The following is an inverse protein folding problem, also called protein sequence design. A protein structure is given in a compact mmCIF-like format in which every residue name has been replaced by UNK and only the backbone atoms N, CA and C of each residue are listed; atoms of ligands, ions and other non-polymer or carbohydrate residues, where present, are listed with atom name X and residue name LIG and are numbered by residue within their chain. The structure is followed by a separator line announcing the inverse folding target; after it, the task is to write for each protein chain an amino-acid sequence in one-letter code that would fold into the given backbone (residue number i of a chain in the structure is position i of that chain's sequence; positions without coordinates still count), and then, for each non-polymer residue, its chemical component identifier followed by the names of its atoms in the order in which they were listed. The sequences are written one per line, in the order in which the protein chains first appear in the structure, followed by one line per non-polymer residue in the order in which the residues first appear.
data_IF_346605623064
#
_entry.id   IF_346605623064
#
_cell.length_a   1.000
_cell.length_b   1.000
_cell.length_c   1.000
_cell.angle_alpha   90.00
_cell.angle_beta   90.00
_cell.angle_gamma   90.00
#
_symmetry.space_group_name_H-M   'P 1'
#
loop_
_entity.id
_entity.type
_entity.pdbx_description
1 polymer ?
#
# COMPACT_ATOMS: atom_id res chain seq x y z
N UNK A 1 -19.24 -9.14 -13.52
CA UNK A 1 -18.61 -11.07 -13.79
C UNK A 1 -18.85 -11.52 -12.97
N UNK A 2 -18.88 -11.29 -11.83
CA UNK A 2 -19.52 -12.20 -10.32
C UNK A 2 -21.05 -12.03 -10.26
N UNK A 3 -22.00 -12.42 -10.14
CA UNK A 3 -23.18 -12.49 -9.65
C UNK A 3 -23.47 -11.69 -8.60
N UNK A 4 -24.33 -10.87 -8.54
CA UNK A 4 -24.67 -9.92 -7.66
C UNK A 4 -24.68 -10.42 -6.10
N UNK A 5 -25.34 -11.77 -5.94
CA UNK A 5 -25.33 -12.11 -4.61
C UNK A 5 -23.86 -12.47 -4.49
N UNK A 6 -23.55 -13.12 -4.77
CA UNK A 6 -21.76 -13.30 -4.07
C UNK A 6 -20.89 -12.15 -3.71
N UNK A 7 -21.23 -11.02 -4.41
CA UNK A 7 -20.69 -9.59 -4.20
C UNK A 7 -21.35 -9.33 -3.05
N UNK A 8 -22.83 -9.44 -3.11
CA UNK A 8 -23.74 -9.19 -1.46
C UNK A 8 -23.14 -9.67 -0.18
N UNK A 9 -22.69 -11.29 -0.21
CA UNK A 9 -22.07 -11.44 0.67
C UNK A 9 -20.84 -11.11 0.71
N UNK A 10 -20.05 -11.24 -0.32
CA UNK A 10 -18.35 -10.27 0.23
C UNK A 10 -18.24 -8.67 0.45
N UNK A 11 -19.27 -8.11 0.39
CA UNK A 11 -19.41 -6.91 1.32
C UNK A 11 -19.22 -7.15 2.60
N UNK A 12 -19.32 -8.12 3.07
CA UNK A 12 -19.46 -8.57 4.76
C UNK A 12 -17.97 -8.18 5.13
N UNK A 13 -17.03 -8.87 4.25
CA UNK A 13 -15.58 -9.26 4.58
C UNK A 13 -14.96 -7.55 4.11
N UNK A 14 -15.58 -7.11 2.76
CA UNK A 14 -14.92 -6.05 2.10
C UNK A 14 -15.96 -4.99 2.19
N UNK A 15 -16.75 -4.14 2.94
CA UNK A 15 -17.47 -2.87 3.01
C UNK A 15 -17.40 -2.17 2.00
N UNK A 16 -16.29 -2.15 0.91
CA UNK A 16 -16.69 -0.82 -0.12
C UNK A 16 -18.03 0.08 -0.09
N UNK A 17 -17.61 1.49 -0.34
CA UNK A 17 -18.71 2.01 -0.40
C UNK A 17 -19.36 1.95 -1.99
N UNK A 18 -18.60 1.80 -2.58
CA UNK A 18 -18.90 1.32 -4.56
C UNK A 18 -18.62 -0.06 -4.70
N UNK A 19 -20.18 -0.92 -4.87
CA UNK A 19 -20.12 -1.99 -5.30
C UNK A 19 -18.79 -2.36 -6.83
N UNK A 20 -18.62 -1.69 -7.15
CA UNK A 20 -17.31 -2.10 -8.12
C UNK A 20 -16.17 -2.43 -7.51
N UNK A 21 -16.25 -1.62 -6.10
CA UNK A 21 -14.70 -2.19 -5.86
C UNK A 21 -14.91 -3.32 -4.98
N UNK A 22 -16.23 -3.89 -4.82
CA UNK A 22 -16.30 -4.88 -3.94
C UNK A 22 -16.46 -6.05 -4.89
N UNK A 23 -16.48 -5.87 -6.02
CA UNK A 23 -16.56 -6.71 -6.96
C UNK A 23 -14.47 -6.94 -7.66
N UNK A 24 -13.98 -5.91 -7.39
CA UNK A 24 -12.60 -5.53 -8.11
C UNK A 24 -11.54 -6.53 -6.20
N UNK A 25 -12.43 -6.32 -5.25
CA UNK A 25 -11.34 -6.58 -4.09
C UNK A 25 -11.64 -7.94 -4.37
N UNK A 26 -12.71 -8.61 -4.67
CA UNK A 26 -13.11 -10.11 -4.74
C UNK A 26 -11.87 -10.52 -5.76
N UNK A 27 -11.94 -10.15 -6.84
CA UNK A 27 -11.16 -10.34 -8.39
C UNK A 27 -9.93 -10.81 -7.53
N UNK A 28 -9.15 -9.47 -6.90
CA UNK A 28 -8.24 -9.15 -6.56
C UNK A 28 -7.61 -10.50 -5.63
N UNK A 29 -8.28 -11.00 -4.63
CA UNK A 29 -8.37 -11.74 -3.46
C UNK A 29 -8.10 -13.33 -4.24
N UNK A 30 -9.26 -13.74 -5.07
CA UNK A 30 -8.98 -14.60 -6.19
C UNK A 30 -7.60 -14.98 -6.80
N UNK A 31 -7.05 -13.46 -7.75
CA UNK A 31 -6.00 -13.41 -8.08
C UNK A 31 -4.69 -13.62 -7.82
N UNK A 32 -4.88 -13.03 -6.11
CA UNK A 32 -3.48 -13.49 -5.20
C UNK A 32 -3.37 -14.60 -4.90
N UNK A 33 -4.63 -15.96 -4.68
CA UNK A 33 -4.77 -16.95 -4.37
C UNK A 33 -4.38 -17.78 -5.87
N UNK A 34 -4.42 -17.65 -6.77
CA UNK A 34 -4.24 -17.97 -8.35
C UNK A 34 -3.05 -17.74 -8.77
N UNK A 35 -2.48 -16.45 -8.49
CA UNK A 35 -0.73 -16.04 -8.84
C UNK A 35 -0.18 -16.93 -7.46
N UNK A 36 -0.70 -17.12 -6.46
CA UNK A 36 0.64 -17.55 -5.19
C UNK A 36 0.42 -19.41 -5.26
N UNK A 37 -0.27 -19.71 -5.86
CA UNK A 37 -0.78 -21.45 -6.01
C UNK A 37 -0.07 -21.59 -7.15
N UNK A 38 0.49 -20.82 -8.58
CA UNK A 38 0.89 -21.19 -9.40
C UNK A 38 2.62 -21.93 -9.28
N UNK A 39 2.86 -22.63 -9.76
CA UNK A 39 3.85 -23.46 -9.47
C UNK A 39 5.25 -22.77 -10.15
N UNK A 40 4.96 -22.32 -11.55
CA UNK A 40 5.77 -21.73 -12.35
C UNK A 40 6.44 -20.18 -11.11
N UNK A 41 5.33 -19.79 -10.89
CA UNK A 41 5.82 -18.57 -9.99
C UNK A 41 6.22 -18.82 -8.46
N UNK A 42 6.54 -20.22 -8.36
CA UNK A 42 7.10 -20.26 -6.27
C UNK A 42 8.49 -19.92 -6.63
N UNK A 43 8.80 -18.87 -5.71
CA UNK A 43 10.00 -18.38 -5.49
C UNK A 43 10.65 -17.52 -6.14
N UNK A 44 9.65 -16.65 -6.67
CA UNK A 44 10.10 -15.78 -8.09
C UNK A 44 9.61 -14.31 -7.96
N UNK A 45 8.23 -14.44 -7.16
CA UNK A 45 7.82 -12.99 -6.84
C UNK A 45 7.45 -13.03 -5.06
N UNK A 46 7.06 -11.81 -4.54
CA UNK A 46 7.15 -11.07 -3.07
C UNK A 46 6.28 -10.00 -3.63
N UNK A 47 4.77 -10.49 -2.42
CA UNK A 47 3.27 -9.29 -2.97
C UNK A 47 4.16 -8.09 -1.92
N UNK A 48 3.78 -7.03 -2.56
CA UNK A 48 4.04 -5.36 -1.59
C UNK A 48 3.11 -4.86 -1.61
N UNK A 49 3.41 -3.05 -1.50
CA UNK A 49 2.48 -2.22 -1.80
C UNK A 49 1.32 -1.88 -0.56
N UNK A 50 0.57 -1.10 -0.89
CA UNK A 50 -0.70 -0.77 -0.11
C UNK A 50 -2.11 -2.16 -0.18
N UNK A 51 -1.92 -2.86 -1.46
CA UNK A 51 -3.02 -4.60 -1.19
C UNK A 51 -2.29 -4.86 -0.41
N UNK A 52 -0.82 -5.21 -0.10
CA UNK A 52 -0.48 -6.68 0.61
C UNK A 52 -0.55 -6.11 2.19
N UNK A 53 0.01 -4.37 2.17
CA UNK A 53 -0.28 -4.44 3.76
C UNK A 53 -2.06 -4.29 4.26
N UNK A 54 -3.16 -4.15 3.67
CA UNK A 54 -4.56 -4.49 4.09
C UNK A 54 -4.89 -5.71 3.93
N UNK A 55 -4.46 -6.53 3.03
CA UNK A 55 -4.86 -8.10 2.64
C UNK A 55 -4.14 -8.82 3.94
N UNK A 56 -2.87 -8.61 4.29
CA UNK A 56 -2.29 -9.43 4.93
C UNK A 56 -2.13 -9.18 6.44
N UNK A 57 -1.24 -7.76 6.81
CA UNK A 57 -1.42 -7.32 8.03
C UNK A 57 -2.55 -6.78 9.01
N UNK A 58 -3.63 -5.90 8.14
CA UNK A 58 -4.96 -5.76 9.18
C UNK A 58 -6.04 -6.75 9.48
N UNK A 59 -6.59 -6.70 10.24
CA UNK A 59 -7.56 -7.89 10.65
C UNK A 59 -8.85 -7.41 10.14
N UNK A 60 -8.89 -6.18 9.30
CA UNK A 60 -10.01 -5.45 8.66
C UNK A 60 -9.45 -4.91 7.39
N UNK A 61 -10.45 -4.91 6.15
CA UNK A 61 -9.69 -3.54 5.36
C UNK A 61 -10.09 -2.40 6.25
N UNK A 62 -9.12 -1.49 5.79
CA UNK A 62 -8.83 -0.02 6.60
C UNK A 62 -9.30 0.94 5.16
N UNK A 63 -8.62 0.84 4.39
CA UNK A 63 -8.95 1.96 2.92
C UNK A 63 -8.77 0.42 1.74
N UNK A 64 -9.54 1.07 0.48
CA UNK A 64 -9.76 0.05 -0.49
C UNK A 64 -8.24 0.50 -1.00
N UNK A 65 -7.88 -0.51 -1.88
CA UNK A 65 -6.84 -0.30 -2.95
C UNK A 65 -6.99 -1.34 -3.69
N UNK A 66 -6.39 -1.30 -5.02
CA UNK A 66 -7.03 -2.31 -6.52
C UNK A 66 -5.88 -2.13 -7.24
N UNK A 67 -4.74 -1.98 -7.15
CA UNK A 67 -3.39 -2.57 -7.66
C UNK A 67 -2.74 -3.67 -7.17
N UNK A 68 -2.03 -4.95 -7.88
CA UNK A 68 -1.26 -5.89 -6.93
C UNK A 68 -0.10 -5.59 -7.58
N UNK A 69 0.93 -5.12 -6.57
CA UNK A 69 2.24 -4.60 -6.35
C UNK A 69 2.81 -5.69 -6.41
N UNK A 70 3.94 -6.26 -7.08
CA UNK A 70 4.78 -7.42 -6.69
C UNK A 70 6.41 -7.27 -7.25
N UNK A 71 7.19 -7.86 -6.55
CA UNK A 71 8.89 -7.57 -6.62
C UNK A 71 9.22 -9.27 -7.16
N UNK A 72 9.90 -9.02 -8.14
CA UNK A 72 10.81 -10.23 -8.35
C UNK A 72 11.91 -10.34 -7.66
N UNK A 73 11.78 -11.45 -7.34
CA UNK A 73 12.56 -12.26 -6.32
C UNK A 73 14.09 -12.33 -6.67
N UNK A 74 14.30 -13.09 -7.67
CA UNK A 74 15.65 -13.30 -8.59
C UNK A 74 15.73 -12.79 -9.94
N UNK A 75 17.33 -11.82 -10.32
CA UNK A 75 17.56 -11.15 -10.79
C UNK A 75 17.69 -11.86 -12.15
N UNK A 76 16.73 -12.51 -12.65
CA UNK A 76 16.66 -13.59 -14.09
C UNK A 76 15.84 -12.80 -15.22
N UNK A 77 15.40 -12.99 -16.44
CA UNK A 77 14.96 -11.90 -17.32
C UNK A 77 13.12 -12.39 -16.77
N UNK A 78 12.63 -11.23 -17.19
CA UNK A 78 11.25 -11.25 -16.50
C UNK A 78 10.25 -11.82 -17.23
N UNK A 79 10.24 -12.14 -18.70
CA UNK A 79 9.94 -13.05 -19.85
C UNK A 79 9.00 -14.40 -19.09
N UNK A 80 9.73 -15.34 -18.45
CA UNK A 80 8.96 -16.39 -18.06
C UNK A 80 7.70 -15.93 -17.00
N UNK A 81 8.24 -15.30 -15.94
CA UNK A 81 7.05 -14.30 -14.69
C UNK A 81 6.43 -13.94 -15.22
N UNK A 82 6.37 -13.44 -16.28
CA UNK A 82 5.15 -12.22 -17.04
C UNK A 82 3.85 -13.64 -17.72
N UNK A 83 4.82 -14.57 -18.32
CA UNK A 83 3.64 -15.75 -18.79
C UNK A 83 3.04 -16.30 -17.87
N UNK A 84 4.05 -16.78 -17.20
CA UNK A 84 2.98 -17.30 -15.70
C UNK A 84 2.15 -16.57 -15.08
N UNK A 85 2.50 -15.15 -14.95
CA UNK A 85 1.07 -14.33 -14.26
C UNK A 85 -0.12 -14.43 -15.39
N UNK A 86 0.00 -14.30 -16.43
CA UNK A 86 -0.59 -14.68 -17.50
C UNK A 86 -1.83 -15.35 -17.46
N UNK A 87 -1.24 -16.80 -17.71
CA UNK A 87 -1.53 -18.30 -17.77
C UNK A 87 -2.32 -18.39 -16.34
N UNK A 88 -1.98 -17.78 -15.21
CA UNK A 88 -2.84 -17.52 -13.96
C UNK A 88 -3.74 -16.86 -14.14
N UNK A 89 -3.60 -15.77 -14.71
CA UNK A 89 -5.06 -14.80 -14.62
C UNK A 89 -6.33 -14.70 -15.45
N UNK A 90 -5.54 -15.97 -16.72
CA UNK A 90 -6.23 -16.42 -18.36
C UNK A 90 -7.89 -16.40 -17.57
N UNK A 91 -8.46 -16.55 -16.82
CA UNK A 91 -9.79 -16.72 -16.56
C UNK A 91 -10.37 -14.90 -16.74
N UNK A 92 -9.25 -14.04 -16.38
CA UNK A 92 -10.05 -12.64 -16.61
C UNK A 92 -9.94 -12.15 -18.27
N UNK A 93 -9.52 -12.88 -18.90
CA UNK A 93 -9.29 -13.13 -20.30
C UNK A 93 -8.61 -12.22 -20.84
N UNK A 94 -8.13 -11.36 -22.14
CA UNK A 94 -6.80 -10.47 -22.73
C UNK A 94 -6.44 -9.33 -21.35
N UNK A 95 -4.77 -9.71 -21.43
CA UNK A 95 -3.97 -9.01 -20.96
C UNK A 95 -3.09 -8.18 -21.92
N UNK A 96 -3.21 -6.76 -21.58
CA UNK A 96 -2.34 -5.92 -21.73
C UNK A 96 -0.71 -5.80 -21.36
N UNK A 97 0.56 -5.65 -22.08
CA UNK A 97 1.57 -5.91 -21.22
C UNK A 97 2.41 -4.25 -21.66
N UNK A 98 3.00 -3.83 -20.65
CA UNK A 98 3.99 -2.42 -20.66
C UNK A 98 4.83 -2.91 -20.17
N UNK A 99 6.32 -2.11 -20.86
CA UNK A 99 7.51 -2.14 -19.53
C UNK A 99 7.65 -0.53 -19.40
N UNK A 100 7.47 -0.13 -17.71
CA UNK A 100 7.39 1.63 -17.60
C UNK A 100 8.77 1.30 -16.26
N UNK A 101 9.77 1.98 -16.74
CA UNK A 101 11.19 2.25 -16.47
C UNK A 101 11.35 0.81 -15.54
N UNK A 102 11.65 0.82 -14.87
CA UNK A 102 11.81 -0.90 -13.64
C UNK A 102 10.78 -1.49 -13.25
N UNK A 103 9.75 -1.34 -13.56
CA UNK A 103 8.51 -2.54 -13.90
C UNK A 103 7.84 -2.89 -15.18
N UNK A 104 7.03 -4.16 -14.74
CA UNK A 104 6.53 -4.47 -16.18
C UNK A 104 5.19 -4.77 -15.47
N UNK A 105 4.25 -3.70 -16.12
CA UNK A 105 3.26 -4.06 -16.34
C UNK A 105 2.02 -4.67 -16.57
N UNK A 106 1.16 -5.20 -16.00
CA UNK A 106 0.41 -6.16 -16.71
C UNK A 106 -1.60 -5.58 -16.41
N UNK A 107 -1.92 -5.35 -17.75
CA UNK A 107 -3.84 -4.80 -17.47
C UNK A 107 -4.49 -5.94 -17.95
N UNK A 108 -5.65 -6.45 -17.29
CA UNK A 108 -6.67 -7.52 -17.27
C UNK A 108 -7.67 -6.25 -17.22
N UNK A 109 -8.46 -6.66 -18.74
CA UNK A 109 -9.77 -5.69 -18.27
C UNK A 109 -11.12 -6.64 -18.24
N UNK A 110 -11.80 -5.82 -17.55
CA UNK A 110 -13.47 -6.77 -17.22
C UNK A 110 -14.61 -5.77 -17.48
N UNK A 111 -15.54 -6.28 -17.68
CA UNK A 111 -17.19 -5.34 -17.33
C UNK A 111 -17.29 -5.72 -15.63
N UNK A 112 -17.60 -4.81 -14.73
CA UNK A 112 -18.49 -5.22 -13.42
C UNK A 112 -19.92 -5.18 -13.51
N UNK A 113 -20.46 -6.60 -12.97
CA UNK A 113 -21.16 -6.83 -12.96
C UNK A 113 -22.92 -5.66 -12.22
N UNK A 114 -21.73 -4.61 -11.58
CA UNK A 114 -23.08 -3.75 -11.29
C UNK A 114 -22.90 -2.37 -12.29
N UNK A 115 -21.88 -2.60 -13.27
CA UNK A 115 -22.26 -1.69 -14.90
C UNK A 115 -21.95 -2.05 -16.08
N UNK A 116 -22.37 -2.98 -16.67
CA UNK A 116 -21.52 -3.22 -17.82
C UNK A 116 -21.44 -2.84 -18.79
N UNK A 117 -21.85 -1.54 -18.90
CA UNK A 117 -21.52 -0.28 -19.53
C UNK A 117 -20.16 0.27 -19.46
N UNK A 118 -19.87 0.11 -18.23
CA UNK A 118 -18.00 0.57 -17.48
C UNK A 118 -17.59 -0.54 -17.57
N UNK A 119 -15.97 -0.11 -17.75
CA UNK A 119 -14.90 -1.42 -17.66
C UNK A 119 -13.69 -0.83 -16.72
N UNK A 120 -13.80 -1.82 -15.36
CA UNK A 120 -12.59 -2.16 -14.84
C UNK A 120 -11.29 -3.17 -15.48
N UNK A 121 -10.21 -2.32 -14.21
CA UNK A 121 -8.66 -2.84 -15.02
C UNK A 121 -8.50 -3.32 -13.40
N UNK A 122 -7.54 -4.87 -13.83
CA UNK A 122 -6.70 -5.41 -12.52
C UNK A 122 -5.61 -4.97 -12.90
N UNK A 123 -4.78 -4.05 -12.33
CA UNK A 123 -3.37 -4.30 -12.84
C UNK A 123 -2.51 -5.15 -12.01
N UNK A 124 -1.45 -5.45 -12.44
CA UNK A 124 -0.40 -6.56 -11.51
C UNK A 124 1.06 -5.42 -12.23
N UNK A 125 1.97 -5.02 -11.29
CA UNK A 125 2.53 -4.35 -11.58
C UNK A 125 3.97 -4.89 -10.52
N UNK A 126 5.27 -5.59 -11.82
CA UNK A 126 6.09 -6.36 -11.00
C UNK A 126 7.31 -5.35 -11.26
N UNK A 127 7.83 -5.07 -10.08
CA UNK A 127 9.35 -4.43 -10.06
C UNK A 127 10.75 -5.81 -10.33
N UNK A 128 11.19 -4.81 -11.43
CA UNK A 128 12.12 -5.85 -11.84
C UNK A 128 14.02 -5.85 -11.15
N UNK A 129 13.91 -4.31 -10.15
CA UNK A 129 15.24 -4.29 -9.99
C UNK A 129 15.42 -4.40 -8.59
N UNK A 130 14.17 -4.02 -7.84
CA UNK A 130 14.39 -4.34 -6.27
C UNK A 130 14.70 -5.27 -5.64
N UNK A 131 15.06 -6.50 -6.22
CA UNK A 131 15.25 -7.69 -5.38
C UNK A 131 15.39 -8.51 -4.20
N UNK A 132 16.48 -7.31 -3.64
CA UNK A 132 16.76 -7.11 -1.94
C UNK A 132 16.09 -7.06 -1.39
N UNK A 133 16.22 -7.36 -0.17
CA UNK A 133 15.53 -6.98 1.22
C UNK A 133 16.30 -7.17 2.29
N UNK A 134 15.89 -6.58 3.36
CA UNK A 134 16.39 -6.21 4.54
C UNK A 134 16.29 -7.00 5.83
N UNK A 135 15.00 -7.37 5.91
CA UNK A 135 14.71 -8.42 6.92
C UNK A 135 14.10 -9.82 6.25
N UNK A 136 14.47 -9.85 5.05
CA UNK A 136 13.65 -11.40 4.33
C UNK A 136 12.45 -11.09 3.93
N UNK A 137 11.69 -12.15 3.22
CA UNK A 137 10.07 -12.52 2.70
C UNK A 137 9.88 -13.83 3.84
N UNK A 138 8.39 -13.73 4.22
CA UNK A 138 7.76 -14.52 4.77
C UNK A 138 6.69 -15.11 4.11
N UNK A 139 5.90 -16.14 4.73
CA UNK A 139 4.47 -16.94 4.18
C UNK A 139 3.13 -16.11 5.15
N UNK A 140 2.74 -15.95 4.34
CA UNK A 140 1.31 -15.49 4.88
C UNK A 140 0.26 -16.49 4.60
N UNK A 141 -0.42 -16.87 5.29
CA UNK A 141 -1.60 -17.85 5.38
C UNK A 141 -2.43 -16.62 4.98
N UNK A 142 -3.53 -16.85 3.44
CA UNK A 142 -4.46 -16.09 3.11
C UNK A 142 -5.74 -16.99 2.63
N UNK A 143 -6.69 -16.72 2.76
CA UNK A 143 -8.09 -17.47 2.46
C UNK A 143 -9.03 -16.51 2.01
N UNK A 144 -9.60 -17.07 1.19
CA UNK A 144 -11.05 -16.54 0.46
C UNK A 144 -12.59 -17.31 0.80
N UNK A 145 -13.40 -17.12 1.28
CA UNK A 145 -14.59 -17.65 1.33
C UNK A 145 -15.68 -17.28 0.47
N UNK A 146 -15.94 -17.33 -0.26
CA UNK A 146 -17.41 -16.97 -1.10
C UNK A 146 -17.48 -17.96 -2.28
N UNK A 147 -18.96 -18.53 -2.15
CA UNK A 147 -19.89 -19.55 -3.09
C UNK A 147 -19.18 -18.93 -4.57
N UNK A 148 -18.93 -18.07 -4.87
CA UNK A 148 -18.14 -17.76 -6.35
C UNK A 148 -16.62 -18.43 -6.51
N UNK A 149 -15.58 -18.49 -5.33
CA UNK A 149 -14.62 -18.25 -5.62
C UNK A 149 -14.42 -18.73 -3.65
N UNK A 150 -13.49 -20.31 -3.73
CA UNK A 150 -12.84 -20.37 -2.48
C UNK A 150 -11.40 -21.15 -2.89
N UNK A 151 -10.70 -20.07 -2.18
CA UNK A 151 -9.29 -21.35 -2.15
C UNK A 151 -8.24 -20.01 -1.25
N UNK A 152 -6.90 -21.06 -0.76
CA UNK A 152 -6.43 -20.80 -0.08
C UNK A 152 -4.79 -20.60 -0.69
N UNK A 153 -4.05 -19.90 -0.34
CA UNK A 153 -2.37 -19.48 -0.82
C UNK A 153 -1.72 -19.26 0.90
N UNK A 154 -0.72 -19.65 0.45
CA UNK A 154 0.89 -19.01 1.22
C UNK A 154 1.40 -18.15 0.75
N UNK A 155 0.94 -16.62 0.81
CA UNK A 155 1.41 -15.51 0.12
C UNK A 155 2.91 -15.66 0.17
N UNK A 156 3.97 -14.94 -0.37
CA UNK A 156 5.00 -14.44 0.28
C UNK A 156 5.03 -13.31 0.01
N UNK A 157 5.57 -12.68 1.04
CA UNK A 157 5.68 -10.84 1.72
C UNK A 157 6.54 -11.15 2.26
N UNK A 158 6.93 -9.21 2.61
CA UNK A 158 8.14 -8.96 3.37
C UNK A 158 7.85 -8.45 4.79
N UNK A 159 8.72 -8.81 5.94
CA UNK A 159 8.42 -8.15 6.92
C UNK A 159 7.53 -7.06 7.21
N UNK A 160 6.56 -6.65 8.30
CA UNK A 160 5.70 -5.39 8.25
C UNK A 160 6.32 -4.63 8.18
N UNK A 161 7.67 -4.13 8.67
CA UNK A 161 8.45 -3.18 9.04
C UNK A 161 9.11 -2.93 7.37
N UNK A 162 9.13 -3.85 7.10
CA UNK A 162 9.79 -3.49 5.17
C UNK A 162 8.51 -2.99 4.37
N UNK A 163 7.28 -3.55 4.64
CA UNK A 163 6.27 -2.89 3.85
C UNK A 163 5.83 -1.40 4.27
N UNK A 164 6.00 -1.26 5.52
CA UNK A 164 5.67 0.26 6.30
C UNK A 164 7.11 1.12 6.11
N UNK A 165 8.11 0.75 5.88
CA UNK A 165 9.60 1.28 5.60
C UNK A 165 9.33 1.80 4.17
N UNK A 166 8.88 0.90 3.05
CA UNK A 166 9.01 1.75 1.30
C UNK A 166 7.25 2.69 1.66
N UNK A 167 6.37 2.40 2.54
CA UNK A 167 5.72 3.77 2.79
C UNK A 167 5.96 4.85 3.43
N UNK A 168 7.26 4.85 4.55
CA UNK A 168 7.45 6.18 4.42
C UNK A 168 8.38 6.45 3.66
N UNK A 169 9.13 5.82 2.75
CA UNK A 169 9.87 6.38 1.65
C UNK A 169 8.49 7.03 0.35
N UNK A 170 7.61 6.27 0.34
CA UNK A 170 6.53 7.17 -0.63
C UNK A 170 5.98 8.22 0.16
N UNK A 171 5.71 8.24 1.14
CA UNK A 171 5.25 9.41 1.92
C UNK A 171 5.95 10.88 2.03
N UNK A 172 7.54 10.36 2.01
CA UNK A 172 8.13 11.75 2.25
C UNK A 172 8.69 12.39 0.34
N UNK A 173 8.32 11.49 -0.53
CA UNK A 173 8.80 11.28 -2.33
C UNK A 173 7.56 11.94 -3.04
N UNK A 174 6.73 11.42 -2.47
CA UNK A 174 4.89 12.19 -2.98
C UNK A 174 3.93 12.97 -2.14
N UNK A 175 3.23 13.30 -2.61
CA UNK A 175 1.93 13.87 -1.88
C UNK A 175 1.12 13.29 -2.22
N UNK A 176 0.50 11.87 -1.70
CA UNK A 176 -0.23 11.14 -1.75
C UNK A 176 -0.64 10.67 0.11
N UNK A 177 -1.93 11.78 0.68
CA UNK A 177 -2.18 10.91 1.87
C UNK A 177 -2.43 9.48 2.89
N UNK A 178 -2.95 8.84 1.33
CA UNK A 178 -2.76 7.78 2.03
C UNK A 178 -1.47 6.79 2.71
N UNK A 179 -0.63 7.30 2.14
CA UNK A 179 0.68 6.88 2.94
C UNK A 179 0.77 7.03 4.49
N UNK A 180 0.21 8.44 4.95
CA UNK A 180 0.13 8.49 6.06
C UNK A 180 -1.19 7.90 6.72
N UNK A 181 -1.83 7.72 6.02
CA UNK A 181 -2.90 6.65 6.89
C UNK A 181 -2.71 5.62 7.27
N UNK A 182 -1.73 4.75 5.93
CA UNK A 182 -1.17 3.40 6.14
C UNK A 182 -0.38 3.34 7.18
N UNK A 183 0.27 4.49 7.19
CA UNK A 183 1.89 4.66 8.50
C UNK A 183 0.66 4.84 9.80
N UNK A 184 0.48 5.76 9.72
CA UNK A 184 -0.88 5.79 10.97
C UNK A 184 -1.32 4.57 11.82
N UNK A 185 -2.30 4.17 10.65
CA UNK A 185 -2.77 2.32 11.25
C UNK A 185 -1.72 1.66 11.50
N UNK A 186 -0.51 1.59 11.02
CA UNK A 186 0.43 0.19 11.24
C UNK A 186 0.98 0.94 12.37
N UNK A 187 1.17 1.97 12.88
CA UNK A 187 1.93 2.21 14.07
C UNK A 187 1.20 2.26 15.19
N UNK A 188 -0.39 2.44 14.94
CA UNK A 188 -1.35 2.15 15.93
C UNK A 188 -1.67 0.90 16.47
N UNK A 189 -1.81 -0.59 15.29
CA UNK A 189 -3.02 -1.74 15.42
C UNK A 189 -2.13 -2.69 15.27
N UNK A 190 -0.43 -2.49 14.96
CA UNK A 190 0.49 -3.76 14.31
C UNK A 190 1.62 -3.60 15.34
N UNK A 191 1.95 -2.95 15.97
CA UNK A 191 2.88 -2.74 17.31
C UNK A 191 4.10 -3.19 16.82
N UNK A 192 4.37 -2.26 15.66
CA UNK A 192 5.25 -1.70 14.66
C UNK A 192 7.31 -1.77 15.27
N UNK A 193 7.93 -1.99 15.39
CA UNK A 193 9.33 -1.35 15.42
C UNK A 193 9.92 -0.40 14.62
N UNK A 194 9.84 0.65 15.18
CA UNK A 194 9.85 1.78 14.43
C UNK A 194 11.23 2.35 14.09
N UNK A 195 12.53 1.56 14.38
CA UNK A 195 13.84 1.39 14.86
C UNK A 195 13.81 0.45 13.32
N UNK A 196 13.26 -0.45 13.12
CA UNK A 196 13.37 -1.46 11.93
C UNK A 196 12.70 -0.80 10.69
N UNK A 197 11.57 -0.06 10.96
CA UNK A 197 10.92 0.73 9.97
C UNK A 197 11.69 1.94 9.26
N UNK A 198 12.49 2.69 9.86
CA UNK A 198 13.39 3.65 9.64
C UNK A 198 14.43 3.00 9.15
N UNK A 199 15.18 1.78 9.22
CA UNK A 199 16.19 1.08 8.94
C UNK A 199 16.21 0.38 7.11
N UNK A 200 14.52 0.35 7.78
CA UNK A 200 13.77 -0.58 5.94
C UNK A 200 14.09 1.16 5.08
N UNK A 201 13.38 2.34 5.44
CA UNK A 201 13.24 3.38 4.74
C UNK A 201 14.74 3.87 4.24
N UNK A 202 15.82 3.62 5.32
CA UNK A 202 16.86 4.07 5.03
C UNK A 202 17.59 3.06 3.87
N UNK A 203 17.42 1.77 3.87
CA UNK A 203 17.99 1.03 2.65
C UNK A 203 17.52 0.87 1.60
N UNK A 204 15.65 1.40 1.09
CA UNK A 204 15.21 1.56 0.20
C UNK A 204 15.76 2.90 -0.59
N UNK A 205 16.07 3.63 0.32
CA UNK A 205 16.92 4.93 -0.37
C UNK A 205 17.76 5.19 -0.68
N UNK A 206 18.88 4.36 -0.09
CA UNK A 206 20.26 3.99 -0.91
C UNK A 206 20.13 2.51 -2.35
N UNK A 207 19.07 1.37 -2.22
CA UNK A 207 18.91 1.32 -3.36
C UNK A 207 18.51 2.15 -4.89
N UNK A 208 18.12 3.50 -4.73
CA UNK A 208 17.68 4.13 -5.16
C UNK A 208 18.88 5.38 -5.63
N UNK A 209 19.72 5.08 -4.92
CA UNK A 209 20.67 6.28 -4.69
C UNK A 209 20.43 7.82 -4.38
N UNK A 210 19.57 7.53 -3.26
CA UNK A 210 18.74 8.44 -3.04
C UNK A 210 19.22 8.70 -1.36
N UNK A 211 18.99 9.98 -0.90
CA UNK A 211 18.60 10.00 0.67
C UNK A 211 18.17 11.44 0.98
N UNK A 212 17.49 11.18 2.08
CA UNK A 212 16.70 12.58 2.98
C UNK A 212 17.22 12.38 4.15
N UNK A 213 17.55 13.67 4.45
CA UNK A 213 17.74 13.48 6.06
C UNK A 213 16.69 14.13 6.97
N UNK A 214 16.64 14.05 7.54
CA UNK A 214 15.81 14.47 9.11
C UNK A 214 15.02 15.74 8.19
N UNK A 215 15.87 17.10 8.64
CA UNK A 215 15.79 17.79 8.12
C UNK A 215 14.37 18.06 6.47
N UNK A 216 15.06 17.66 5.98
CA UNK A 216 13.92 17.34 4.43
C UNK A 216 12.86 16.89 5.13
N UNK A 217 13.03 15.58 5.41
CA UNK A 217 11.99 15.22 5.79
C UNK A 217 10.89 15.79 6.73
N UNK A 218 11.30 16.58 7.93
CA UNK A 218 10.59 17.51 8.57
C UNK A 218 10.09 18.65 7.62
N UNK A 219 10.76 19.41 6.81
CA UNK A 219 10.05 20.57 5.50
C UNK A 219 9.21 19.97 4.66
N UNK A 220 9.58 18.41 4.21
CA UNK A 220 8.47 17.66 3.17
C UNK A 220 7.17 17.72 3.99
N UNK A 221 7.12 17.27 5.45
CA UNK A 221 6.05 16.43 6.19
C UNK A 221 5.10 18.23 6.84
N UNK A 222 5.77 19.27 6.89
CA UNK A 222 5.42 20.05 7.26
C UNK A 222 4.45 21.02 6.27
N UNK A 223 4.91 20.97 5.31
CA UNK A 223 4.62 21.15 3.72
C UNK A 223 3.36 20.69 3.08
N UNK A 224 3.27 19.42 3.92
CA UNK A 224 1.55 18.67 3.52
C UNK A 224 0.49 19.60 3.82
N UNK A 225 0.56 20.01 5.20
CA UNK A 225 -0.20 20.93 6.22
C UNK A 225 -0.71 22.02 5.23
N UNK A 226 0.28 22.40 3.95
CA UNK A 226 -0.84 23.64 3.02
C UNK A 226 -1.87 23.03 2.62
N UNK A 227 -2.28 21.64 2.17
CA UNK A 227 -3.15 21.46 1.77
C UNK A 227 -4.02 20.11 2.65
N UNK A 228 -5.51 19.79 2.29
CA UNK A 228 -6.26 18.92 3.02
C UNK A 228 -5.26 17.52 3.07
N UNK A 229 -5.10 16.85 4.08
CA UNK A 229 -4.58 15.60 4.24
C UNK A 229 -5.67 14.07 4.25
N UNK A 230 -7.06 14.53 3.76
CA UNK A 230 -8.14 13.95 3.74
C UNK A 230 -8.37 13.31 2.32
N UNK A 231 -8.16 14.67 1.68
CA UNK A 231 -8.88 14.42 0.09
C UNK A 231 -8.50 13.38 -0.32
N UNK A 232 -7.37 12.36 -0.59
CA UNK A 232 -7.02 11.22 -1.36
C UNK A 232 -7.65 10.48 -0.86
N UNK A 233 -7.49 10.21 0.95
CA UNK A 233 -7.73 8.80 1.43
C UNK A 233 -9.57 9.00 1.66
N UNK A 234 -10.57 9.96 2.15
CA UNK A 234 -11.43 9.82 1.96
C UNK A 234 -12.34 8.94 1.07
N UNK A 235 -12.29 9.14 -0.27
CA UNK A 235 -13.45 8.06 -1.49
C UNK A 235 -12.87 7.01 -0.96
N UNK A 236 -11.85 6.42 -0.57
CA UNK A 236 -11.03 5.08 -0.38
C UNK A 236 -11.69 3.90 0.72
N UNK A 237 -11.84 5.41 1.91
CA UNK A 237 -12.67 4.65 3.38
C UNK A 237 -13.63 4.03 3.50
N UNK A 238 -14.04 2.66 3.74
CA UNK A 238 -15.11 1.79 3.90
C UNK A 238 -16.25 2.19 4.62
N UNK A 239 -17.20 1.72 4.68
CA UNK A 239 -18.43 2.57 5.43
C UNK A 239 -18.28 1.89 7.01
N UNK A 240 -17.93 3.09 7.91
CA UNK A 240 -17.94 2.92 9.39
C UNK A 240 -16.07 3.26 9.70
N UNK A 241 -15.38 3.49 8.66
CA UNK A 241 -14.17 3.20 9.22
C UNK A 241 -13.64 5.33 8.95
N UNK A 242 -13.56 5.83 10.09
CA UNK A 242 -13.51 7.68 9.88
C UNK A 242 -12.01 8.18 10.14
N UNK A 243 -11.77 9.09 8.89
CA UNK A 243 -10.52 9.92 8.77
C UNK A 243 -10.47 10.83 8.65
N UNK A 244 -11.28 12.07 9.93
CA UNK A 244 -11.46 13.21 9.95
C UNK A 244 -9.69 14.30 9.71
N UNK A 245 -10.11 15.51 9.72
CA UNK A 245 -9.21 16.02 9.75
C UNK A 245 -8.38 16.21 11.63
N UNK A 246 -8.81 16.05 12.15
CA UNK A 246 -8.32 15.84 13.81
C UNK A 246 -7.87 14.34 13.63
N UNK A 247 -8.30 13.22 12.96
CA UNK A 247 -7.54 12.27 12.75
C UNK A 247 -6.78 12.00 11.84
N UNK A 248 -6.46 13.10 11.11
CA UNK A 248 -5.27 12.94 9.92
C UNK A 248 -4.07 14.06 10.88
N UNK A 249 -4.44 15.02 12.09
CA UNK A 249 -3.52 15.69 12.36
C UNK A 249 -2.50 15.09 13.28
N UNK A 250 -3.46 14.17 13.86
CA UNK A 250 -2.91 12.79 15.27
C UNK A 250 -2.30 11.73 14.57
N UNK A 251 -2.57 11.41 13.15
CA UNK A 251 -1.55 10.31 12.31
C UNK A 251 -0.17 11.56 11.81
N UNK A 252 -0.38 12.45 11.51
CA UNK A 252 0.31 13.49 11.25
C UNK A 252 1.50 13.38 12.59
N UNK A 253 1.31 13.83 13.63
CA UNK A 253 1.98 14.16 14.74
C UNK A 253 2.37 12.27 15.16
N UNK A 254 2.10 11.32 15.40
CA UNK A 254 2.59 10.22 14.86
C UNK A 254 3.60 10.14 14.07
N UNK A 255 3.48 9.74 12.99
CA UNK A 255 4.35 9.89 12.07
C UNK A 255 5.48 10.26 12.69
N UNK A 256 5.39 12.07 12.37
CA UNK A 256 6.65 12.55 12.87
C UNK A 256 7.11 12.00 14.21
N UNK A 257 7.20 12.31 15.70
CA UNK A 257 7.17 11.50 16.37
C UNK A 257 7.59 10.29 16.52
N UNK A 258 7.41 9.50 16.08
CA UNK A 258 7.41 8.41 15.91
C UNK A 258 8.73 7.68 14.84
N UNK A 259 8.85 8.27 13.53
CA UNK A 259 9.43 7.94 12.76
C UNK A 259 10.61 9.27 12.21
N UNK A 260 9.45 10.30 11.87
CA UNK A 260 10.04 11.53 11.59
C UNK A 260 11.53 12.08 12.08
N UNK A 261 11.30 12.38 13.25
CA UNK A 261 11.62 12.94 14.31
C UNK A 261 13.43 11.85 14.64
N UNK A 262 13.56 10.39 14.04
CA UNK A 262 14.34 9.40 14.41
C UNK A 262 15.14 9.43 12.95
N UNK A 263 15.32 10.25 12.09
CA UNK A 263 15.97 10.07 10.91
C UNK A 263 17.13 10.91 10.91
N UNK A 264 18.30 10.23 10.41
CA UNK A 264 19.40 10.39 10.46
C UNK A 264 19.67 12.28 10.02
N UNK A 265 20.76 13.02 10.52
CA UNK A 265 21.01 14.45 10.44
C UNK A 265 20.26 15.16 11.63
N UNK A 266 20.47 16.85 11.77
CA UNK A 266 20.11 17.26 12.77
C UNK A 266 18.46 18.25 11.80
N UNK A 267 17.92 18.48 12.71
CA UNK A 267 16.42 18.57 12.48
C UNK A 267 16.59 20.28 11.63
N UNK A 268 15.16 20.43 10.83
CA UNK A 268 15.22 21.72 9.79
C UNK A 268 15.11 22.86 11.17
N UNK A 269 16.08 23.74 11.24
CA UNK A 269 16.13 24.65 11.62
C UNK A 269 15.01 25.68 11.55
N UNK A 270 14.18 26.04 10.11
CA UNK A 270 12.53 26.43 9.92
C UNK A 270 11.75 25.96 11.16
N UNK A 271 12.29 24.73 11.71
CA UNK A 271 10.69 23.85 11.78
C UNK A 271 9.89 24.43 13.10
N UNK A 272 10.65 25.14 14.02
CA UNK A 272 9.68 25.39 15.23
C UNK A 272 9.01 27.13 14.87
N UNK A 273 9.63 27.73 13.40
CA UNK A 273 9.39 28.97 13.16
C UNK A 273 7.73 28.73 12.59
N UNK A 274 7.94 27.34 11.49
CA UNK A 274 7.01 26.98 10.97
C UNK A 274 5.90 26.61 11.33
N UNK A 275 6.16 25.34 12.34
CA UNK A 275 4.92 24.94 13.41
C UNK A 275 4.31 26.21 14.10
N UNK A 276 4.91 26.83 14.49
CA UNK A 276 4.45 28.57 15.10
C UNK A 276 3.73 29.22 14.35
N UNK A 277 3.49 29.14 12.85
CA UNK A 277 2.93 29.73 12.07
C UNK A 277 1.66 29.12 11.40
N UNK A 278 1.92 27.96 11.58
CA UNK A 278 0.80 26.87 11.20
C UNK A 278 0.04 26.86 12.76
N UNK A 279 0.48 27.01 13.63
CA UNK A 279 -0.36 27.55 14.99
C UNK A 279 -1.28 28.08 14.88
N UNK A 280 -0.98 29.43 14.17
CA UNK A 280 -1.23 30.56 14.32
C UNK A 280 -2.69 30.65 12.95
N UNK A 281 -2.25 29.38 12.09
CA UNK A 281 -3.55 29.69 11.05
C UNK A 281 -4.44 28.70 11.15
N UNK A 282 -4.35 27.45 11.95
CA UNK A 282 -5.34 26.82 12.46
C UNK A 282 -5.55 25.49 12.67
N UNK A 283 -4.04 25.24 13.41
CA UNK A 283 -3.59 23.85 14.48
C UNK A 283 -3.09 24.40 15.16
N UNK A 284 -3.80 24.67 16.42
CA UNK A 284 -3.14 25.32 17.47
C UNK A 284 -2.47 24.58 18.56
N UNK A 285 -2.75 22.88 18.62
CA UNK A 285 -2.18 21.94 19.04
C UNK A 285 -1.05 21.20 18.56
N UNK A 286 -0.64 21.69 17.10
CA UNK A 286 0.03 20.88 16.21
C UNK A 286 1.41 20.84 17.04
N UNK A 287 1.63 19.71 17.38
CA UNK A 287 3.11 19.14 17.80
C UNK A 287 3.39 19.84 18.94
N UNK A 288 2.36 20.41 19.82
CA UNK A 288 2.84 21.03 21.17
C UNK A 288 3.85 19.90 22.40
N UNK A 289 3.87 18.59 22.10
CA UNK A 289 4.69 18.23 23.12
C UNK A 289 6.55 17.71 22.19
N UNK A 290 6.23 18.54 21.32
CA UNK A 290 8.30 19.31 21.06
C UNK A 290 8.36 20.01 21.58
N UNK A 291 8.80 19.81 22.73
CA UNK A 291 9.78 20.31 23.91
C UNK A 291 10.42 19.32 24.64
#
# INVERSE_FOLDING_TARGET
MIPQSFLQAWSATAPWPDFRQVEQDLIISRALCDVFNAPALRGKIAFRGGTAINKLLFQRPLRYSEDIDLVQTQPEPIGATVDAIRDALAWLGGCSRNQAGHSMHLVFRFAPEADLQSTLKLKVEINTREHGNLFGIRQYPFSVENDWYQGQAEIVSFEPEELFGTKLRALLQRRKNRDLFDLAQGLDQLGMDAAKLVACFDHYLALEDASITRAEAEQRMLQKLTRSLTEDIAPLLPAGVRFDDADALRAFERVWVELVSRLRGDPWKSTSKVVAELRKRGYPTLLQGLG
#
